data_IF_899905877621
#
_entry.id   IF_899905877621
#
_cell.length_a   1.000
_cell.length_b   1.000
_cell.length_c   1.000
_cell.angle_alpha   90.00
_cell.angle_beta   90.00
_cell.angle_gamma   90.00
#
_symmetry.space_group_name_H-M   'P 1'
#
loop_
_entity.id
_entity.type
_entity.pdbx_description
1 polymer ?
#
# COMPACT_ATOMS: atom_id res chain seq x y z
N UNK A 1 -17.81 5.11 1.84
CA UNK A 1 -16.61 5.33 3.07
C UNK A 1 -15.23 4.79 2.67
N UNK A 2 -14.40 5.64 1.71
CA UNK A 2 -13.27 5.28 1.50
C UNK A 2 -12.08 5.65 2.36
N UNK A 3 -11.14 3.92 2.39
CA UNK A 3 -10.26 3.94 3.23
C UNK A 3 -8.76 4.04 2.61
N UNK A 4 -8.26 5.07 2.45
CA UNK A 4 -7.27 5.85 1.82
C UNK A 4 -6.22 6.00 2.24
N UNK A 5 -5.59 4.36 2.27
CA UNK A 5 -3.67 4.21 3.29
C UNK A 5 -2.66 6.02 2.26
N UNK A 6 -3.10 6.67 3.06
CA UNK A 6 -2.76 8.03 2.00
C UNK A 6 -0.83 8.70 2.18
N UNK A 7 -0.40 7.97 3.04
CA UNK A 7 0.91 8.22 2.78
C UNK A 7 2.02 7.49 3.64
N UNK A 8 2.46 6.50 2.95
CA UNK A 8 3.65 5.79 3.88
C UNK A 8 4.66 6.46 3.62
N UNK A 9 4.92 7.88 4.11
CA UNK A 9 5.90 8.54 4.03
C UNK A 9 6.77 8.40 4.77
N UNK A 10 8.09 8.05 4.94
CA UNK A 10 9.41 7.80 5.45
C UNK A 10 9.36 6.61 6.61
N UNK A 11 9.54 5.62 6.68
CA UNK A 11 9.91 4.56 7.81
C UNK A 11 9.05 3.36 7.71
N UNK A 12 8.10 3.50 6.77
CA UNK A 12 6.38 2.35 7.60
C UNK A 12 5.61 1.75 6.60
N UNK A 13 7.04 0.87 5.72
CA UNK A 13 5.85 -0.44 5.43
C UNK A 13 7.76 -1.30 5.50
N UNK A 14 7.75 -2.17 6.65
CA UNK A 14 8.76 -2.61 7.20
C UNK A 14 10.02 -2.30 6.56
N UNK A 15 11.15 -1.77 7.73
CA UNK A 15 12.63 -2.14 7.74
C UNK A 15 13.04 -2.60 6.35
N UNK A 16 14.07 -2.09 5.83
CA UNK A 16 14.77 -3.31 4.71
C UNK A 16 15.16 -4.51 5.67
N UNK A 17 15.62 -4.76 6.92
CA UNK A 17 16.02 -5.54 7.34
C UNK A 17 14.43 -6.55 8.48
N UNK A 18 13.47 -6.54 7.47
CA UNK A 18 12.15 -7.09 7.73
C UNK A 18 11.99 -7.47 7.08
N UNK A 19 12.09 -7.25 5.53
CA UNK A 19 11.62 -7.96 4.43
C UNK A 19 11.25 -9.07 4.48
N UNK A 20 10.95 -10.64 3.86
CA UNK A 20 10.65 -11.53 3.79
C UNK A 20 10.04 -12.20 4.89
N UNK A 21 9.48 -11.49 6.02
CA UNK A 21 9.18 -12.23 7.25
C UNK A 21 7.61 -11.98 7.33
N UNK A 22 7.36 -11.98 6.38
CA UNK A 22 5.65 -12.08 6.51
C UNK A 22 4.87 -10.83 7.08
N UNK A 23 5.64 -10.02 7.52
CA UNK A 23 5.01 -8.89 8.60
C UNK A 23 4.24 -7.97 8.03
N UNK A 24 4.54 -7.59 6.24
CA UNK A 24 4.12 -6.82 5.52
C UNK A 24 2.88 -7.60 5.31
N UNK A 25 2.44 -8.79 4.63
CA UNK A 25 1.40 -9.23 4.76
C UNK A 25 0.31 -9.82 5.52
N UNK A 26 0.68 -9.30 6.56
CA UNK A 26 0.08 -9.30 8.12
C UNK A 26 -0.45 -8.29 8.15
N UNK A 27 0.64 -7.20 8.36
CA UNK A 27 -0.17 -5.23 7.97
C UNK A 27 -1.39 -5.57 7.22
N UNK A 28 -0.92 -5.23 5.66
CA UNK A 28 -2.21 -5.29 4.65
C UNK A 28 -3.31 -5.94 5.16
N UNK A 29 -3.51 -7.21 5.35
CA UNK A 29 -4.14 -8.28 6.08
C UNK A 29 -5.10 -7.38 6.61
N UNK A 30 -4.38 -6.94 8.11
CA UNK A 30 -5.46 -6.53 9.46
C UNK A 30 -5.57 -5.25 8.80
N UNK A 31 -5.17 -4.43 8.13
CA UNK A 31 -6.26 -3.15 7.43
C UNK A 31 -7.10 -3.16 6.45
N UNK A 32 -7.12 -4.33 5.93
CA UNK A 32 -8.29 -4.67 4.61
C UNK A 32 -9.43 -5.21 5.86
N UNK A 33 -9.12 -6.09 6.85
CA UNK A 33 -10.11 -6.42 7.69
C UNK A 33 -10.82 -5.35 8.18
N UNK A 34 -10.15 -4.57 9.28
CA UNK A 34 -10.21 -3.17 9.75
C UNK A 34 -11.21 -2.44 8.57
N UNK A 35 -10.93 -2.57 7.44
CA UNK A 35 -11.71 -1.57 6.68
C UNK A 35 -13.12 -2.11 5.88
N UNK A 36 -13.40 -3.93 6.00
CA UNK A 36 -13.84 -4.47 5.76
C UNK A 36 -15.47 -4.22 7.07
N UNK A 37 -14.87 -4.63 8.51
CA UNK A 37 -15.33 -3.82 9.64
C UNK A 37 -16.02 -2.59 9.79
N UNK A 38 -15.21 -1.67 9.08
CA UNK A 38 -15.97 -0.38 9.00
C UNK A 38 -16.94 -0.29 7.71
N UNK A 39 -16.94 -1.52 6.94
CA UNK A 39 -18.07 -1.47 5.50
C UNK A 39 -17.09 0.32 4.65
N UNK A 40 -15.82 -0.19 4.59
CA UNK A 40 -15.67 0.76 3.15
C UNK A 40 -15.62 0.05 2.00
N UNK A 41 -15.44 1.08 0.95
CA UNK A 41 -16.14 0.39 -0.29
C UNK A 41 -14.58 0.32 -0.94
N UNK A 42 -13.82 0.77 -0.73
CA UNK A 42 -12.30 0.32 -0.94
C UNK A 42 -11.21 1.03 -0.19
N UNK A 43 -10.21 0.05 -0.14
CA UNK A 43 -9.08 -0.08 -0.28
C UNK A 43 -8.19 1.09 -1.03
N UNK A 44 -7.36 2.07 -0.92
CA UNK A 44 -6.51 2.34 -1.89
C UNK A 44 -5.33 2.99 -1.14
N UNK A 45 -4.09 2.08 -1.98
CA UNK A 45 -2.55 2.28 -1.61
C UNK A 45 -1.71 3.12 -2.49
N UNK A 46 -1.02 4.19 -2.38
CA UNK A 46 0.01 4.43 -2.97
C UNK A 46 1.22 4.41 -2.99
N UNK A 47 2.01 3.74 -3.95
CA UNK A 47 3.44 3.38 -4.16
C UNK A 47 4.16 4.05 -5.04
N UNK A 48 5.58 4.19 -4.82
CA UNK A 48 6.30 5.07 -5.89
C UNK A 48 6.44 4.54 -7.14
N UNK A 49 6.38 4.38 -8.09
CA UNK A 49 6.62 3.85 -9.69
C UNK A 49 8.03 2.89 -9.45
N UNK A 50 8.79 3.49 -8.66
CA UNK A 50 10.06 2.68 -8.87
C UNK A 50 10.56 1.47 -7.62
N UNK A 51 9.22 1.27 -7.05
CA UNK A 51 9.34 0.08 -5.95
C UNK A 51 8.18 -1.02 -6.51
N UNK A 52 8.82 -1.65 -7.70
CA UNK A 52 8.34 -2.80 -8.44
C UNK A 52 8.04 -4.13 -7.70
N UNK A 53 9.06 -4.25 -6.62
CA UNK A 53 8.83 -5.58 -5.46
C UNK A 53 7.56 -5.57 -4.49
N UNK A 54 7.07 -3.88 -4.73
CA UNK A 54 5.95 -3.70 -3.58
C UNK A 54 4.71 -3.78 -4.84
N UNK A 55 4.99 -3.35 -6.11
CA UNK A 55 3.76 -3.77 -6.61
C UNK A 55 2.95 -5.26 -7.01
N UNK A 56 4.72 -5.77 -7.31
CA UNK A 56 4.35 -7.39 -7.36
C UNK A 56 3.55 -7.84 -5.80
N UNK A 57 4.09 -7.64 -4.46
CA UNK A 57 3.89 -7.63 -3.64
C UNK A 57 1.95 -7.22 -3.49
N UNK A 58 1.77 -6.09 -3.78
CA UNK A 58 0.23 -5.60 -3.44
C UNK A 58 -0.53 -6.61 -4.61
N UNK A 59 0.04 -6.74 -5.80
CA UNK A 59 -1.00 -7.08 -7.14
C UNK A 59 -1.27 -8.33 -6.85
N UNK A 60 -0.04 -9.76 -5.90
CA UNK A 60 -0.57 -11.05 -5.06
C UNK A 60 -1.67 -11.07 -4.04
N UNK A 61 -1.83 -9.53 -3.55
CA UNK A 61 -2.89 -9.50 -2.56
C UNK A 61 -4.09 -9.12 -3.26
N UNK A 62 -3.92 -9.17 -4.56
CA UNK A 62 -5.19 -8.49 -4.88
C UNK A 62 -5.72 -7.35 -5.46
N UNK A 63 -4.63 -6.28 -4.87
CA UNK A 63 -4.21 -4.90 -5.62
C UNK A 63 -4.22 -4.50 -6.99
N UNK A 64 -4.98 -3.95 -7.98
CA UNK A 64 -5.03 -3.30 -9.04
C UNK A 64 -4.23 -2.08 -9.44
N UNK A 65 -3.34 -1.97 -10.08
CA UNK A 65 -2.49 -0.59 -10.38
C UNK A 65 -3.72 0.01 -11.55
N UNK A 66 -4.10 0.81 -10.87
CA UNK A 66 -5.47 1.77 -11.55
C UNK A 66 -4.70 3.31 -11.54
N UNK A 67 -3.83 3.54 -11.00
CA UNK A 67 -3.50 5.45 -11.06
C UNK A 67 -1.85 5.33 -11.64
N UNK A 68 -1.74 6.50 -12.10
CA UNK A 68 -0.51 6.86 -12.36
C UNK A 68 -0.38 7.95 -11.79
N UNK A 69 0.93 7.88 -10.70
CA UNK A 69 1.23 9.20 -9.94
C UNK A 69 2.10 9.91 -11.02
N UNK A 70 1.36 11.45 -10.97
CA UNK A 70 1.97 12.74 -11.59
C UNK A 70 3.00 13.66 -10.33
N UNK A 71 3.87 13.82 -10.73
CA UNK A 71 4.32 14.76 -9.99
C UNK A 71 5.18 15.65 -10.63
N UNK A 72 4.92 17.24 -10.68
CA UNK A 72 5.81 18.26 -11.19
C UNK A 72 6.54 18.86 -9.90
N UNK A 73 7.75 19.54 -10.17
CA UNK A 73 8.20 19.97 -9.13
C UNK A 73 8.23 21.17 -9.78
N UNK A 74 7.92 22.40 -9.12
CA UNK A 74 8.57 23.82 -9.44
C UNK A 74 9.96 24.15 -8.61
N UNK A 75 10.41 25.06 -9.70
CA UNK A 75 11.27 25.56 -8.78
C UNK A 75 11.64 27.05 -7.97
#
# INVERSE_FOLDING_TARGET
MELTIRRATREDLVHRDHRDQGVGRQLVARAIEEAKARRAGIVRLTSHTSRENAHRFYERLGFTAEHIGMKLELA
#
